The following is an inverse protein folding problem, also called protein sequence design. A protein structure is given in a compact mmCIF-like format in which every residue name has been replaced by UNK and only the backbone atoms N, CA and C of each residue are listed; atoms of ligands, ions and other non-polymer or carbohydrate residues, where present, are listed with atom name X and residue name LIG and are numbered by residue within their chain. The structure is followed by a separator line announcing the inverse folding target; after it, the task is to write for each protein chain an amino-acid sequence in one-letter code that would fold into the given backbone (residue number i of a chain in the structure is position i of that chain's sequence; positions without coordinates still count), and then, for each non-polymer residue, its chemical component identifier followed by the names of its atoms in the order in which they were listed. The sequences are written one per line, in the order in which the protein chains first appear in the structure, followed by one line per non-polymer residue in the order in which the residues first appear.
data_IF_776444959012
#
_entry.id   IF_776444959012
#
_cell.length_a   1.000
_cell.length_b   1.000
_cell.length_c   1.000
_cell.angle_alpha   90.00
_cell.angle_beta   90.00
_cell.angle_gamma   90.00
#
_symmetry.space_group_name_H-M   'P 1'
#
loop_
_entity.id
_entity.type
_entity.pdbx_description
1 polymer ?
#
# COMPACT_ATOMS: atom_id res chain seq x y z
N UNK A 1 -32.03 -3.32 -50.22
CA UNK A 1 -33.35 -3.76 -50.43
C UNK A 1 -34.40 -2.32 -50.57
N UNK A 2 -34.79 -2.53 -51.51
CA UNK A 2 -35.68 -0.73 -51.87
C UNK A 2 -36.70 -0.71 -50.72
N UNK A 3 -36.28 0.41 -50.35
CA UNK A 3 -37.50 1.25 -49.63
C UNK A 3 -38.02 2.59 -50.82
N UNK A 4 -39.74 1.80 -50.83
CA UNK A 4 -40.07 2.56 -51.61
C UNK A 4 -41.49 3.32 -50.81
N UNK A 5 -41.15 4.72 -50.18
CA UNK A 5 -42.56 5.32 -50.19
C UNK A 5 -43.26 6.03 -51.25
N UNK A 6 -44.34 6.03 -51.20
CA UNK A 6 -44.80 6.92 -52.75
C UNK A 6 -45.28 8.40 -52.47
N UNK A 7 -44.91 9.77 -53.05
CA UNK A 7 -45.50 10.52 -52.88
C UNK A 7 -46.42 10.72 -53.91
N UNK A 8 -47.79 11.39 -52.78
CA UNK A 8 -48.88 11.62 -53.67
C UNK A 8 -48.87 13.23 -52.67
N UNK A 9 -49.11 14.27 -54.14
CA UNK A 9 -49.13 15.43 -53.97
C UNK A 9 -50.38 15.82 -53.59
N UNK A 10 -50.99 17.09 -52.76
CA UNK A 10 -51.33 17.73 -52.83
C UNK A 10 -51.81 18.65 -51.39
N UNK A 11 -51.15 19.98 -51.99
CA UNK A 11 -51.09 21.59 -51.75
C UNK A 11 -51.59 21.53 -49.92
N UNK A 12 -51.05 21.91 -49.25
CA UNK A 12 -51.63 23.48 -48.36
C UNK A 12 -50.39 24.05 -47.80
N UNK A 13 -49.78 25.28 -47.99
CA UNK A 13 -49.60 26.44 -47.00
C UNK A 13 -48.49 25.87 -46.14
N UNK A 14 -47.30 26.45 -46.22
CA UNK A 14 -46.62 27.52 -44.97
C UNK A 14 -47.41 27.15 -43.51
N UNK A 15 -46.50 26.20 -42.53
CA UNK A 15 -46.68 26.39 -41.35
C UNK A 15 -45.65 26.16 -40.98
N UNK A 16 -44.39 26.98 -41.14
CA UNK A 16 -43.12 26.52 -40.04
C UNK A 16 -43.23 27.23 -38.70
N UNK A 17 -43.52 25.75 -38.20
CA UNK A 17 -44.00 25.94 -36.55
C UNK A 17 -43.04 24.01 -36.31
N UNK A 18 -41.69 24.37 -36.26
CA UNK A 18 -40.74 23.20 -35.66
C UNK A 18 -41.34 22.15 -34.78
N UNK A 19 -41.85 20.91 -35.59
CA UNK A 19 -41.91 19.43 -35.03
C UNK A 19 -40.31 18.85 -34.43
N UNK A 20 -40.14 19.60 -33.09
CA UNK A 20 -38.94 18.97 -32.42
C UNK A 20 -39.52 17.47 -32.65
N UNK A 21 -38.68 16.84 -32.77
CA UNK A 21 -38.55 15.44 -33.22
C UNK A 21 -37.83 14.81 -31.75
N UNK A 22 -38.44 14.83 -31.21
CA UNK A 22 -37.87 14.26 -29.69
C UNK A 22 -36.91 12.80 -30.07
N UNK A 23 -35.70 12.66 -30.32
CA UNK A 23 -34.84 11.68 -30.68
C UNK A 23 -34.73 11.14 -29.09
N UNK A 24 -35.51 9.66 -29.17
CA UNK A 24 -34.91 9.28 -27.67
C UNK A 24 -33.56 8.69 -28.51
N UNK A 25 -32.66 8.91 -28.08
CA UNK A 25 -30.98 8.40 -27.92
C UNK A 25 -31.21 7.97 -26.89
N UNK A 26 -31.68 6.89 -26.87
CA UNK A 26 -30.99 5.52 -26.01
C UNK A 26 -29.58 5.86 -25.98
N UNK A 27 -28.74 6.40 -25.32
CA UNK A 27 -27.85 6.56 -24.91
C UNK A 27 -27.73 4.85 -24.07
N UNK A 28 -27.40 3.66 -24.79
CA UNK A 28 -27.01 2.75 -24.39
C UNK A 28 -25.43 3.02 -23.18
N UNK A 29 -25.96 3.94 -22.28
CA UNK A 29 -24.69 3.60 -21.13
C UNK A 29 -25.02 2.06 -21.02
N UNK A 30 -23.32 1.84 -21.23
CA UNK A 30 -22.68 0.34 -20.73
C UNK A 30 -22.37 1.04 -19.43
N UNK A 31 -23.75 0.84 -18.51
CA UNK A 31 -23.67 0.97 -17.12
C UNK A 31 -23.35 -0.53 -16.66
N UNK A 32 -22.19 -1.20 -16.94
CA UNK A 32 -21.84 -2.30 -16.02
C UNK A 32 -22.68 -2.13 -14.62
N UNK A 33 -23.03 -3.11 -14.50
CA UNK A 33 -23.96 -3.15 -13.29
C UNK A 33 -22.79 -3.08 -12.18
N UNK A 34 -23.06 -2.13 -11.38
CA UNK A 34 -21.81 -1.94 -10.37
C UNK A 34 -21.83 -2.86 -9.59
N UNK A 35 -21.02 -3.49 -9.57
CA UNK A 35 -20.54 -4.77 -8.74
C UNK A 35 -20.46 -4.46 -7.24
N UNK A 36 -21.75 -5.29 -6.85
CA UNK A 36 -21.97 -5.00 -5.21
C UNK A 36 -21.47 -6.16 -4.22
N UNK A 37 -20.24 -6.92 -4.84
CA UNK A 37 -19.51 -7.57 -4.04
C UNK A 37 -18.81 -7.31 -3.21
N UNK A 38 -19.02 -6.82 -1.72
CA UNK A 38 -18.87 -6.43 -0.24
C UNK A 38 -17.90 -7.10 0.67
N UNK A 39 -16.81 -7.27 0.85
CA UNK A 39 -16.03 -7.88 2.00
C UNK A 39 -17.53 -8.23 2.98
N UNK A 40 -17.41 -9.61 3.67
CA UNK A 40 -18.45 -10.00 4.71
C UNK A 40 -18.32 -8.94 5.94
N UNK A 41 -19.26 -8.73 6.65
CA UNK A 41 -19.35 -7.42 7.70
C UNK A 41 -19.86 -7.92 8.49
N UNK A 42 -19.84 -9.64 8.83
CA UNK A 42 -19.97 -10.36 9.89
C UNK A 42 -19.29 -11.59 10.26
N UNK A 43 -18.63 -12.53 11.05
CA UNK A 43 -17.90 -13.78 10.80
C UNK A 43 -18.83 -14.86 10.74
N UNK A 44 -20.45 -14.99 10.80
CA UNK A 44 -21.16 -15.61 10.15
C UNK A 44 -21.42 -15.90 8.48
N UNK A 45 -20.88 -14.19 8.04
CA UNK A 45 -21.11 -14.78 6.44
C UNK A 45 -19.75 -15.43 5.64
N UNK A 46 -18.86 -15.84 7.11
CA UNK A 46 -17.86 -15.94 5.99
C UNK A 46 -18.25 -17.67 5.76
N UNK A 47 -17.74 -18.28 4.83
CA UNK A 47 -17.56 -19.64 4.25
C UNK A 47 -16.49 -20.65 4.81
N UNK A 48 -16.47 -21.65 5.34
CA UNK A 48 -15.75 -22.79 5.84
C UNK A 48 -14.41 -22.49 6.03
N UNK A 49 -13.84 -21.75 4.15
CA UNK A 49 -12.56 -21.97 3.94
C UNK A 49 -12.34 -20.69 3.35
N UNK A 50 -11.00 -19.58 4.16
CA UNK A 50 -10.79 -18.68 3.63
C UNK A 50 -9.19 -18.87 4.01
N UNK A 51 -8.60 -18.43 2.79
CA UNK A 51 -7.15 -18.63 2.45
C UNK A 51 -6.39 -17.46 1.59
N UNK A 52 -5.48 -17.29 1.57
CA UNK A 52 -4.43 -16.72 0.49
C UNK A 52 -3.64 -17.49 -0.32
N UNK A 53 -3.27 -17.36 -1.58
CA UNK A 53 -2.36 -18.58 -2.12
C UNK A 53 -2.29 -17.95 -3.69
N UNK A 54 -1.40 -18.22 -4.30
CA UNK A 54 -1.11 -17.53 -5.59
C UNK A 54 -1.13 -19.16 -6.58
N UNK A 55 -1.99 -18.86 -7.54
CA UNK A 55 -2.66 -19.77 -8.45
C UNK A 55 -1.11 -20.57 -9.72
N UNK A 56 -0.77 -21.40 -9.19
CA UNK A 56 0.06 -22.54 -10.24
C UNK A 56 -0.05 -22.71 -11.51
N UNK A 57 -1.18 -22.81 -11.51
CA UNK A 57 -1.85 -23.80 -12.26
C UNK A 57 -3.21 -23.47 -12.97
N UNK A 58 -3.83 -23.54 -14.46
CA UNK A 58 -4.90 -23.28 -14.74
C UNK A 58 -5.77 -24.42 -15.47
N UNK A 59 -6.63 -25.39 -15.11
CA UNK A 59 -7.38 -26.34 -16.03
C UNK A 59 -8.26 -26.09 -16.81
N UNK A 60 -8.26 -25.47 -18.00
CA UNK A 60 -9.69 -25.07 -18.47
C UNK A 60 -10.30 -26.01 -18.97
N UNK A 61 -11.86 -25.79 -18.89
CA UNK A 61 -12.91 -26.65 -19.72
C UNK A 61 -13.25 -26.64 -20.66
N UNK A 62 -12.86 -27.23 -21.65
CA UNK A 62 -13.28 -27.81 -22.66
C UNK A 62 -14.84 -27.81 -23.28
N UNK A 63 -15.51 -28.61 -22.45
CA UNK A 63 -16.95 -28.84 -22.73
C UNK A 63 -17.96 -28.19 -22.09
N UNK A 64 -17.77 -27.18 -20.72
CA UNK A 64 -19.05 -26.67 -20.06
C UNK A 64 -18.75 -25.31 -19.79
N UNK A 65 -18.27 -24.18 -20.93
CA UNK A 65 -18.25 -23.00 -20.83
C UNK A 65 -17.62 -22.47 -20.12
N UNK A 66 -17.49 -20.85 -19.32
CA UNK A 66 -16.45 -20.24 -19.13
C UNK A 66 -15.90 -20.24 -17.66
N UNK A 67 -16.22 -21.31 -17.09
CA UNK A 67 -16.17 -21.95 -16.01
C UNK A 67 -14.79 -22.80 -16.17
N UNK A 68 -13.69 -22.56 -15.31
CA UNK A 68 -12.98 -23.88 -14.96
C UNK A 68 -12.19 -24.03 -13.56
N UNK A 69 -11.49 -24.31 -13.09
CA UNK A 69 -10.48 -25.09 -12.00
C UNK A 69 -8.86 -24.65 -12.14
N UNK A 70 -8.32 -24.89 -11.41
CA UNK A 70 -6.98 -24.45 -11.28
C UNK A 70 -6.30 -24.84 -9.72
N UNK A 71 -4.93 -24.90 -9.53
CA UNK A 71 -4.24 -25.51 -8.97
C UNK A 71 -3.74 -23.91 -8.47
N UNK A 72 -3.94 -23.97 -6.77
CA UNK A 72 -3.40 -23.15 -6.05
C UNK A 72 -2.52 -23.57 -4.94
N UNK A 73 -1.36 -22.66 -4.83
CA UNK A 73 -0.55 -22.70 -3.65
C UNK A 73 -0.99 -22.17 -2.23
N UNK A 74 -1.20 -22.61 -1.24
CA UNK A 74 -1.68 -21.82 -0.21
C UNK A 74 -0.24 -21.01 0.30
N UNK A 75 -0.86 -20.03 0.44
CA UNK A 75 0.45 -19.10 1.83
C UNK A 75 0.13 -18.73 2.70
N UNK A 76 -1.03 -18.54 3.15
CA UNK A 76 -1.82 -18.60 4.52
C UNK A 76 -3.12 -19.10 4.72
N UNK A 77 -3.36 -19.40 6.21
CA UNK A 77 -4.83 -19.84 6.31
C UNK A 77 -5.69 -19.02 7.18
N UNK A 78 -6.68 -17.85 6.62
CA UNK A 78 -7.29 -17.46 8.10
C UNK A 78 -8.40 -18.16 8.67
N UNK A 79 -9.16 -18.76 8.02
CA UNK A 79 -10.01 -19.77 8.46
C UNK A 79 -10.21 -21.30 7.57
N UNK A 80 -9.91 -22.36 8.71
CA UNK A 80 -10.20 -23.49 7.57
C UNK A 80 -8.99 -24.51 8.49
N UNK A 81 -8.68 -25.46 7.86
CA UNK A 81 -7.44 -26.65 7.98
C UNK A 81 -6.50 -25.85 8.24
N UNK A 82 -5.51 -25.97 9.16
CA UNK A 82 -4.33 -25.76 8.95
C UNK A 82 -3.16 -26.27 8.03
N UNK A 83 -3.29 -27.40 8.27
CA UNK A 83 -2.60 -28.41 7.20
C UNK A 83 -2.33 -28.11 6.04
N UNK A 84 -3.21 -26.98 5.49
CA UNK A 84 -3.78 -26.25 4.06
C UNK A 84 -2.45 -25.52 3.82
N UNK A 85 -1.75 -25.08 4.65
CA UNK A 85 -0.94 -24.21 4.52
C UNK A 85 0.44 -24.67 4.03
N UNK A 86 1.13 -24.04 2.93
CA UNK A 86 2.30 -24.58 2.23
C UNK A 86 2.26 -25.47 1.11
N UNK A 87 0.37 -26.05 0.89
CA UNK A 87 0.37 -26.93 0.22
C UNK A 87 -0.36 -26.67 -0.40
N UNK A 88 -0.78 -27.53 -2.00
CA UNK A 88 -1.54 -27.50 -3.13
C UNK A 88 -2.86 -27.80 -2.87
N UNK A 89 -3.92 -27.16 -2.99
CA UNK A 89 -5.17 -27.14 -3.01
C UNK A 89 -5.81 -27.22 -4.85
N UNK A 90 -6.63 -27.91 -5.18
CA UNK A 90 -7.76 -27.74 -6.46
C UNK A 90 -8.73 -26.99 -5.99
N UNK A 91 -8.99 -25.89 -6.85
CA UNK A 91 -10.10 -24.67 -6.63
C UNK A 91 -10.97 -24.59 -8.15
N UNK A 92 -12.53 -25.36 -7.68
CA UNK A 92 -13.15 -24.73 -9.13
C UNK A 92 -14.31 -23.85 -9.06
N UNK A 93 -14.42 -23.21 -10.04
CA UNK A 93 -15.73 -22.10 -10.02
C UNK A 93 -14.59 -20.85 -10.55
N UNK A 94 -13.59 -20.77 -11.35
CA UNK A 94 -13.40 -19.76 -11.58
C UNK A 94 -13.68 -19.31 -13.06
N UNK A 95 -14.02 -17.86 -12.97
CA UNK A 95 -14.45 -17.63 -14.79
C UNK A 95 -16.13 -17.21 -14.33
N UNK A 96 -16.19 -17.65 -12.96
CA UNK A 96 -17.92 -17.60 -12.92
C UNK A 96 -18.54 -16.16 -13.25
N UNK A 97 -19.51 -15.88 -14.32
CA UNK A 97 -20.13 -14.79 -14.49
C UNK A 97 -20.78 -14.38 -13.38
N UNK A 98 -21.35 -15.11 -12.37
CA UNK A 98 -22.34 -14.15 -11.26
C UNK A 98 -21.35 -13.59 -10.00
N UNK A 99 -20.06 -14.13 -9.97
CA UNK A 99 -19.63 -13.04 -9.20
C UNK A 99 -18.59 -12.13 -10.00
N UNK A 100 -17.91 -10.77 -9.28
CA UNK A 100 -17.28 -9.75 -9.69
C UNK A 100 -15.75 -10.14 -10.66
N UNK A 101 -15.56 -10.56 -9.49
CA UNK A 101 -13.79 -11.38 -10.05
C UNK A 101 -14.10 -12.61 -9.68
N UNK A 102 -13.93 -13.46 -10.41
CA UNK A 102 -13.46 -14.60 -10.57
C UNK A 102 -12.66 -15.51 -11.68
N UNK A 103 -12.04 -14.57 -12.34
CA UNK A 103 -11.09 -14.84 -13.44
C UNK A 103 -9.50 -14.51 -13.28
N UNK A 104 -8.73 -15.51 -13.11
CA UNK A 104 -7.33 -15.48 -12.60
C UNK A 104 -6.49 -16.11 -13.63
N UNK A 105 -5.59 -15.38 -13.28
CA UNK A 105 -4.34 -15.63 -14.33
C UNK A 105 -2.74 -16.70 -13.59
N UNK A 106 -2.07 -17.64 -14.47
CA UNK A 106 -1.00 -17.86 -13.66
C UNK A 106 0.05 -16.79 -13.04
N UNK A 107 0.04 -17.26 -11.36
CA UNK A 107 1.04 -16.00 -10.89
C UNK A 107 0.01 -15.16 -10.18
N UNK A 108 -1.26 -15.02 -10.01
CA UNK A 108 -1.99 -14.01 -9.83
C UNK A 108 -1.75 -14.81 -8.22
N UNK A 109 -2.04 -13.68 -7.18
CA UNK A 109 -2.20 -13.49 -5.99
C UNK A 109 -3.62 -13.48 -5.21
N UNK A 110 -4.39 -14.00 -4.75
CA UNK A 110 -5.81 -13.97 -4.61
C UNK A 110 -6.15 -14.15 -3.22
N UNK A 111 -7.46 -13.69 -2.03
CA UNK A 111 -7.40 -13.88 -0.90
C UNK A 111 -8.62 -15.02 -1.78
N UNK A 112 -9.15 -16.12 -1.38
CA UNK A 112 -10.16 -17.41 -1.62
C UNK A 112 -11.11 -17.56 -0.59
N UNK A 113 -12.37 -17.50 -0.86
CA UNK A 113 -13.47 -17.53 -0.44
C UNK A 113 -13.80 -18.88 -0.77
N UNK A 114 -13.81 -20.26 -0.04
CA UNK A 114 -13.92 -21.81 -0.59
C UNK A 114 -14.90 -21.75 0.84
N UNK A 115 -15.83 -23.08 0.09
CA UNK A 115 -16.53 -24.24 0.50
C UNK A 115 -15.67 -25.16 0.01
N UNK A 116 -15.49 -26.20 0.89
CA UNK A 116 -14.84 -27.67 0.94
C UNK A 116 -16.06 -28.62 -0.07
N UNK A 117 -15.05 -29.25 -0.44
CA UNK A 117 -15.88 -30.40 -1.34
C UNK A 117 -15.37 -32.10 -1.04
N UNK A 118 -14.26 -31.78 -1.22
CA UNK A 118 -13.46 -33.20 -0.29
C UNK A 118 -12.09 -32.38 -0.22
N UNK A 119 -11.13 -33.45 0.40
CA UNK A 119 -9.76 -32.83 0.85
C UNK A 119 -9.05 -32.62 0.12
N UNK A 120 -8.24 -31.48 -0.17
CA UNK A 120 -7.97 -30.88 -0.81
C UNK A 120 -8.43 -30.28 -2.20
N UNK A 121 -9.39 -30.17 -2.31
CA UNK A 121 -10.72 -30.06 -3.00
C UNK A 121 -11.91 -28.95 -2.98
N UNK A 122 -11.78 -27.86 -3.22
CA UNK A 122 -12.35 -26.46 -3.17
C UNK A 122 -13.39 -25.93 -3.97
N UNK A 123 -15.03 -25.16 -4.04
CA UNK A 123 -15.52 -24.25 -4.78
C UNK A 123 -15.52 -23.20 -4.49
N UNK A 124 -15.48 -22.19 -5.39
CA UNK A 124 -15.22 -20.86 -5.18
C UNK A 124 -16.53 -20.37 -4.98
N UNK A 125 -16.73 -19.40 -3.25
CA UNK A 125 -17.98 -19.43 -2.86
C UNK A 125 -18.34 -17.84 -2.73
N UNK A 126 -17.64 -16.95 -2.99
CA UNK A 126 -17.52 -15.57 -3.64
C UNK A 126 -16.46 -15.33 -4.25
N UNK A 127 -16.07 -13.53 -4.94
CA UNK A 127 -15.62 -12.66 -5.63
C UNK A 127 -14.14 -13.21 -4.65
N UNK A 128 -13.01 -12.93 -6.12
CA UNK A 128 -11.67 -12.93 -5.15
C UNK A 128 -11.47 -11.38 -4.86
N UNK A 129 -10.56 -11.50 -3.59
CA UNK A 129 -10.38 -10.14 -3.06
C UNK A 129 -8.82 -10.09 -3.10
N UNK A 130 -8.81 -9.04 -3.80
CA UNK A 130 -6.90 -8.16 -3.91
C UNK A 130 -6.67 -7.83 -2.32
N UNK A 131 -5.14 -8.52 -2.22
CA UNK A 131 -4.92 -8.59 -1.06
C UNK A 131 -4.37 -7.32 -0.83
N UNK A 132 -5.06 -6.37 0.27
CA UNK A 132 -3.95 -5.08 1.10
C UNK A 132 -4.25 -5.28 2.48
N UNK A 133 -3.94 -4.25 2.89
CA UNK A 133 -3.47 -4.00 4.72
C UNK A 133 -5.19 -3.99 5.24
N UNK A 134 -6.20 -3.36 4.46
CA UNK A 134 -7.63 -2.92 5.05
C UNK A 134 -8.26 -4.41 4.96
N UNK A 135 -8.07 -5.00 3.70
CA UNK A 135 -8.77 -6.69 3.80
C UNK A 135 -8.41 -6.78 4.89
N UNK A 136 -7.03 -7.05 4.70
CA UNK A 136 -6.45 -8.32 5.63
C UNK A 136 -6.75 -8.18 7.10
N UNK A 137 -6.89 -6.71 7.61
CA UNK A 137 -6.82 -6.38 8.76
C UNK A 137 -8.70 -6.49 8.89
N UNK A 138 -9.20 -6.60 8.39
CA UNK A 138 -10.47 -6.79 8.36
C UNK A 138 -10.95 -8.25 8.85
N UNK A 139 -10.35 -8.98 7.92
CA UNK A 139 -10.67 -10.51 7.57
C UNK A 139 -9.76 -11.06 8.81
N UNK A 140 -8.63 -10.61 9.33
CA UNK A 140 -8.43 -11.47 10.41
C UNK A 140 -8.87 -10.79 11.71
N UNK A 141 -9.43 -9.70 11.69
CA UNK A 141 -11.22 -9.40 12.78
C UNK A 141 -11.76 -9.72 12.74
N UNK A 142 -12.25 -10.46 11.34
CA UNK A 142 -13.78 -11.25 11.18
C UNK A 142 -13.25 -12.79 11.51
N UNK A 143 -12.09 -13.47 11.14
CA UNK A 143 -11.82 -14.72 11.48
C UNK A 143 -11.58 -14.84 13.72
N UNK A 144 -11.59 -13.73 14.03
CA UNK A 144 -11.47 -13.93 15.13
C UNK A 144 -12.14 -13.16 16.28
N UNK A 145 -13.67 -13.33 15.78
CA UNK A 145 -14.33 -12.56 16.23
C UNK A 145 -14.33 -11.56 17.02
N UNK A 146 -13.24 -10.17 16.46
CA UNK A 146 -13.13 -8.91 16.80
C UNK A 146 -13.71 -8.02 16.40
N UNK A 147 -14.02 -6.96 16.96
CA UNK A 147 -13.79 -5.59 16.36
C UNK A 147 -12.92 -5.37 15.31
N UNK A 148 -13.65 -4.75 14.29
CA UNK A 148 -12.26 -4.16 13.16
C UNK A 148 -12.23 -3.14 13.63
N UNK A 149 -10.70 -2.63 13.92
CA UNK A 149 -9.93 -1.03 14.26
C UNK A 149 -9.34 -1.03 13.27
N UNK A 150 -9.75 -0.05 12.65
CA UNK A 150 -8.59 0.87 12.00
C UNK A 150 -6.93 1.21 12.17
N UNK A 151 -6.06 0.77 11.51
CA UNK A 151 -4.75 1.13 11.73
C UNK A 151 -4.79 2.73 12.17
N UNK A 152 -4.27 3.10 13.49
CA UNK A 152 -4.18 4.97 14.08
C UNK A 152 -3.36 5.09 12.75
N UNK A 153 -3.74 6.26 12.36
CA UNK A 153 -2.65 7.25 11.53
C UNK A 153 -1.48 7.25 12.16
N UNK A 154 -0.70 7.12 11.51
CA UNK A 154 1.05 7.33 11.38
C UNK A 154 1.29 8.78 12.30
N UNK A 155 1.24 9.01 13.50
CA UNK A 155 1.42 10.47 13.68
C UNK A 155 2.98 10.72 13.57
N UNK A 156 3.60 11.33 12.16
CA UNK A 156 4.75 11.63 12.35
C UNK A 156 5.14 12.45 13.09
N UNK A 157 6.19 12.47 14.33
CA UNK A 157 6.75 13.24 15.26
C UNK A 157 7.57 14.63 14.67
N UNK A 158 7.70 15.66 15.74
CA UNK A 158 7.88 17.04 14.69
C UNK A 158 9.04 16.73 14.49
N UNK A 159 9.96 15.84 15.56
CA UNK A 159 11.73 15.90 15.14
C UNK A 159 12.41 14.80 14.87
N UNK A 160 11.01 13.52 14.63
CA UNK A 160 11.34 12.94 13.02
C UNK A 160 11.36 13.26 11.68
N UNK A 161 10.84 14.48 11.72
CA UNK A 161 10.93 15.27 10.23
C UNK A 161 11.27 16.09 10.23
N UNK A 162 11.51 17.14 11.39
CA UNK A 162 11.87 18.35 11.38
C UNK A 162 14.27 18.26 11.10
N UNK A 163 14.91 18.82 10.03
CA UNK A 163 16.34 18.41 10.26
C UNK A 163 16.65 19.54 10.39
N UNK A 164 17.73 19.32 11.73
CA UNK A 164 18.41 21.06 11.84
C UNK A 164 19.74 21.07 11.71
N UNK A 165 20.08 22.62 10.89
CA UNK A 165 21.71 22.40 10.36
C UNK A 165 22.38 22.93 11.01
N UNK A 166 23.42 22.79 10.79
CA UNK A 166 24.42 23.42 11.41
C UNK A 166 24.90 22.73 12.90
N UNK A 167 24.36 21.60 13.11
CA UNK A 167 24.41 19.98 13.92
C UNK A 167 23.74 20.90 15.20
N UNK A 168 22.70 21.50 15.38
CA UNK A 168 21.55 21.86 16.47
C UNK A 168 20.41 20.33 16.56
N UNK A 169 20.64 20.52 18.08
CA UNK A 169 19.79 19.71 18.30
C UNK A 169 17.96 20.11 17.76
N UNK A 170 17.01 18.79 17.56
CA UNK A 170 15.65 19.36 17.35
C UNK A 170 15.30 18.63 18.92
N UNK A 171 14.30 19.90 19.58
CA UNK A 171 13.47 19.84 21.09
C UNK A 171 12.29 19.75 20.25
N UNK A 172 11.26 18.58 20.65
CA UNK A 172 9.76 18.62 20.94
C UNK A 172 9.50 19.73 20.96
N UNK A 173 8.18 20.94 21.20
CA UNK A 173 7.33 21.53 21.91
C UNK A 173 6.10 20.90 21.93
N UNK A 174 5.41 20.96 23.61
CA UNK A 174 4.39 19.84 23.92
C UNK A 174 3.66 21.66 23.62
N UNK A 175 2.67 21.12 22.73
CA UNK A 175 0.89 21.77 22.44
C UNK A 175 0.58 22.24 23.68
N UNK A 176 0.09 22.72 24.84
CA UNK A 176 -1.32 22.60 25.88
C UNK A 176 -2.75 21.93 24.63
N UNK A 177 -2.43 21.93 23.56
CA UNK A 177 -4.13 21.21 23.13
C UNK A 177 -4.00 19.40 22.83
N UNK A 178 -2.61 19.25 22.56
CA UNK A 178 -2.22 17.69 22.33
C UNK A 178 -2.44 17.27 20.64
N UNK A 179 -2.62 18.32 19.96
CA UNK A 179 -2.87 17.83 18.66
C UNK A 179 -1.95 19.07 17.31
N UNK A 180 -1.47 19.53 18.34
CA UNK A 180 0.23 20.47 17.74
C UNK A 180 1.14 20.09 17.86
N UNK A 181 2.07 19.25 18.07
CA UNK A 181 4.10 19.85 18.66
C UNK A 181 4.58 20.17 17.79
N UNK A 182 5.48 21.43 17.83
CA UNK A 182 5.60 21.81 16.84
C UNK A 182 7.55 21.27 17.42
N UNK A 183 8.01 21.30 16.73
CA UNK A 183 9.30 21.48 16.46
C UNK A 183 10.38 22.30 16.62
N UNK A 184 11.78 22.78 17.65
CA UNK A 184 12.78 23.68 16.87
C UNK A 184 14.40 23.22 17.15
N UNK A 185 14.83 24.00 16.63
CA UNK A 185 16.50 23.53 16.56
C UNK A 185 16.90 24.37 17.70
N UNK A 186 17.72 23.79 18.43
CA UNK A 186 18.86 24.74 19.31
C UNK A 186 20.14 23.84 19.77
N UNK A 187 21.10 25.09 20.09
CA UNK A 187 22.04 24.51 20.02
C UNK A 187 22.80 23.91 21.76
N UNK A 188 23.44 23.17 21.85
CA UNK A 188 24.01 22.18 22.74
C UNK A 188 24.13 23.91 23.95
N UNK A 189 23.78 23.56 25.02
CA UNK A 189 24.66 24.04 26.35
C UNK A 189 25.56 23.46 26.56
N UNK A 190 25.48 22.45 27.08
CA UNK A 190 26.39 21.61 27.77
C UNK A 190 26.96 20.52 27.12
N UNK A 191 28.57 19.77 27.26
CA UNK A 191 28.86 18.64 26.83
C UNK A 191 29.68 18.49 28.29
N UNK A 192 29.97 16.84 27.72
CA UNK A 192 30.87 16.21 29.00
C UNK A 192 32.20 16.89 28.97
N UNK A 193 32.57 16.91 29.86
CA UNK A 193 34.30 16.94 29.94
C UNK A 193 35.10 15.62 30.12
N UNK A 194 34.46 14.95 29.01
CA UNK A 194 35.54 13.61 28.97
C UNK A 194 36.29 13.79 27.63
N UNK A 195 37.88 14.12 27.78
CA UNK A 195 38.53 14.48 26.77
C UNK A 195 38.86 12.91 25.97
N UNK A 196 38.32 13.13 24.37
CA UNK A 196 38.43 12.34 23.36
C UNK A 196 38.43 13.24 22.11
N UNK A 197 39.80 13.73 21.93
CA UNK A 197 39.82 14.97 20.62
C UNK A 197 39.35 14.09 19.26
N UNK A 198 39.03 15.33 18.30
CA UNK A 198 38.66 15.43 17.22
C UNK A 198 39.19 16.24 16.55
N UNK A 199 39.56 16.30 14.87
CA UNK A 199 39.90 17.18 14.41
C UNK A 199 38.37 17.65 13.67
N UNK A 200 38.41 18.77 13.25
CA UNK A 200 36.89 19.67 12.74
C UNK A 200 37.71 19.89 11.25
N UNK A 201 36.45 20.00 10.30
CA UNK A 201 36.45 20.24 8.50
C UNK A 201 37.04 21.79 8.52
N UNK A 202 36.84 22.27 9.50
CA UNK A 202 37.73 23.68 9.67
C UNK A 202 39.29 23.77 10.26
N UNK A 203 39.44 22.38 10.29
CA UNK A 203 41.13 22.49 11.02
C UNK A 203 41.16 22.47 12.15
N UNK A 204 40.43 22.59 13.04
CA UNK A 204 40.61 22.87 14.63
C UNK A 204 40.25 21.72 15.32
N UNK A 205 41.03 21.57 16.40
CA UNK A 205 40.61 20.38 17.16
C UNK A 205 40.00 20.72 18.34
N UNK A 206 38.86 20.07 18.82
CA UNK A 206 37.99 20.04 20.11
C UNK A 206 38.04 18.95 20.57
N UNK A 207 38.21 19.54 21.70
CA UNK A 207 38.26 18.09 22.68
C UNK A 207 37.58 16.83 23.03
N UNK A 208 35.80 16.92 21.93
CA UNK A 208 35.43 15.73 22.05
C UNK A 208 34.47 15.78 20.56
N UNK A 209 33.96 15.22 20.36
CA UNK A 209 32.55 15.11 19.62
C UNK A 209 31.83 15.79 19.76
N UNK A 210 30.93 16.27 21.09
CA UNK A 210 29.62 17.09 21.56
C UNK A 210 30.66 18.53 21.09
N UNK A 211 32.00 19.08 22.00
CA UNK A 211 32.21 20.47 22.02
C UNK A 211 32.45 20.83 19.78
N UNK A 212 32.26 19.76 18.91
CA UNK A 212 32.31 20.28 17.69
C UNK A 212 31.12 20.81 17.41
N UNK A 213 30.36 19.64 17.63
CA UNK A 213 28.49 19.59 17.50
C UNK A 213 28.35 21.05 18.16
N UNK A 214 28.49 21.36 19.35
CA UNK A 214 28.00 22.50 19.83
C UNK A 214 28.34 24.16 19.55
N UNK A 215 29.90 23.99 18.83
CA UNK A 215 30.60 24.89 18.37
C UNK A 215 30.02 25.43 16.79
N UNK A 216 29.88 24.17 16.01
CA UNK A 216 29.38 24.22 14.64
C UNK A 216 28.41 24.57 15.19
N UNK A 217 26.92 24.49 15.87
CA UNK A 217 25.66 24.91 15.60
C UNK A 217 26.14 26.82 16.49
N UNK A 218 26.50 27.39 17.55
CA UNK A 218 26.58 28.50 18.02
C UNK A 218 27.31 29.63 16.73
N UNK A 219 28.03 29.19 16.33
CA UNK A 219 28.69 29.72 14.80
C UNK A 219 28.24 30.21 13.83
N UNK A 220 26.94 29.40 13.37
CA UNK A 220 26.08 28.53 12.55
C UNK A 220 26.78 28.44 11.43
N UNK A 221 27.94 27.28 11.75
CA UNK A 221 28.46 27.02 10.62
C UNK A 221 28.17 25.25 10.58
N UNK A 222 28.74 24.79 9.43
CA UNK A 222 28.22 23.36 9.09
C UNK A 222 29.53 22.79 9.47
N UNK A 223 30.18 22.03 10.55
CA UNK A 223 31.41 21.73 11.19
C UNK A 223 31.34 20.42 11.39
N UNK A 224 31.79 19.27 10.50
CA UNK A 224 31.61 17.71 10.41
C UNK A 224 33.31 17.29 11.06
N UNK A 225 33.37 16.36 11.54
CA UNK A 225 34.39 15.34 12.01
C UNK A 225 35.55 14.98 10.74
N UNK A 226 36.38 15.70 10.46
CA UNK A 226 37.58 14.79 9.59
C UNK A 226 38.06 13.61 9.94
N UNK A 227 38.56 13.61 10.99
CA UNK A 227 38.99 12.41 11.31
C UNK A 227 39.34 12.44 13.47
N UNK A 228 39.25 11.14 13.91
CA UNK A 228 39.48 11.30 15.04
C UNK A 228 40.94 11.37 15.72
N UNK A 229 41.09 12.01 17.05
CA UNK A 229 42.42 12.65 17.60
C UNK A 229 42.23 14.46 16.94
N UNK A 230 43.91 14.98 17.09
CA UNK A 230 43.74 16.22 17.44
C UNK A 230 44.06 16.57 15.72
N UNK A 231 44.34 17.48 15.26
CA UNK A 231 44.54 17.73 13.89
C UNK A 231 46.00 17.98 13.37
N UNK A 232 46.75 18.34 14.49
CA UNK A 232 48.21 18.48 15.07
C UNK A 232 48.61 16.89 14.55
N UNK A 233 48.16 16.23 15.42
CA UNK A 233 48.48 14.82 15.27
C UNK A 233 48.51 13.58 14.36
N UNK A 234 47.58 14.16 13.22
CA UNK A 234 47.18 13.59 12.48
C UNK A 234 48.28 13.77 10.92
N UNK A 235 49.15 14.36 11.07
CA UNK A 235 50.45 14.23 10.71
C UNK A 235 51.04 13.20 10.21
N UNK A 236 50.50 12.04 10.92
CA UNK A 236 51.37 10.88 10.97
C UNK A 236 50.07 9.44 11.17
N UNK A 237 48.85 9.61 10.77
CA UNK A 237 48.36 8.37 10.41
C UNK A 237 47.74 8.69 9.15
N UNK A 238 48.85 8.28 8.27
CA UNK A 238 47.88 7.59 6.76
C UNK A 238 46.68 7.25 7.10
N UNK A 239 45.80 8.15 5.56
CA UNK A 239 44.71 7.81 5.63
C UNK A 239 43.91 6.12 5.92
N UNK A 240 42.98 6.38 6.97
CA UNK A 240 41.85 5.12 6.94
C UNK A 240 40.97 5.71 5.87
N UNK A 241 40.91 5.15 5.10
CA UNK A 241 39.92 5.47 4.00
C UNK A 241 38.35 4.99 4.39
N UNK A 242 37.81 5.80 4.87
CA UNK A 242 36.24 5.26 5.48
C UNK A 242 35.61 4.72 4.26
N UNK A 243 35.30 3.33 3.82
CA UNK A 243 34.72 3.03 2.92
C UNK A 243 33.52 3.28 3.18
N UNK A 244 32.39 4.40 3.00
CA UNK A 244 31.09 4.68 2.61
C UNK A 244 30.93 6.31 1.71
N UNK A 245 31.25 5.21 -0.01
CA UNK A 245 30.69 5.50 -1.09
C UNK A 245 28.60 5.43 -1.13
N UNK A 246 28.41 6.46 -0.37
CA UNK A 246 26.47 6.51 -0.98
C UNK A 246 26.50 7.31 -1.46
N UNK A 247 26.64 7.80 -2.76
CA UNK A 247 25.66 7.27 -3.55
C UNK A 247 24.29 7.97 -3.62
N UNK A 248 24.32 8.90 -3.49
CA UNK A 248 23.26 9.69 -4.64
C UNK A 248 23.02 9.28 -6.21
#
# INVERSE_FOLDING_TARGET
MQFNCSVSLVLFAICSIIVICESRISLKFNLRPECRDKLPRRSYELPDVVLTGFVEQIYPNYNEGEVYSGSVIVKRVLKGPRELQGNRVTIEGFGDTNLCYSKVRKRDIWVFFLSEISNGFFRLNGTLHRINLNTMDRLNALTKDEPFRKRPEIIELPCETQYCENNGNCIEEKSAVGLLSSARCECLHTCTQSYSPVCGSNGETFANSCKIRMDSCRRSQNYFIRFLGTCEGGRRSRSVELPFHLSM
#
